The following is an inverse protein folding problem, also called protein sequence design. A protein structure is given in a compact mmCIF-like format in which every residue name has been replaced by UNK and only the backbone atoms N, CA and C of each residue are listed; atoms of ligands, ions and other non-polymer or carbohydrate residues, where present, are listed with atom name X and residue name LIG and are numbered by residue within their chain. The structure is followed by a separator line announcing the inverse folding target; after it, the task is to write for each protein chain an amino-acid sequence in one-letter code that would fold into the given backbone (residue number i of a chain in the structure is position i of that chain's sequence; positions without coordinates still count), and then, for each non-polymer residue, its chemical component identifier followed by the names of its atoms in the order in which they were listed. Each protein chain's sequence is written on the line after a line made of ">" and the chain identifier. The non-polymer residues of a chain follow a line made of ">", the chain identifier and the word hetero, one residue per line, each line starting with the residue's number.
data_IF_444699857174
#
_entry.id   IF_444699857174
#
_cell.length_a   1.000
_cell.length_b   1.000
_cell.length_c   1.000
_cell.angle_alpha   90.00
_cell.angle_beta   90.00
_cell.angle_gamma   90.00
#
_symmetry.space_group_name_H-M   'P 1'
#
loop_
_entity.id
_entity.type
_entity.pdbx_description
1 polymer ?
#
# COMPACT_ATOMS: atom_id res chain seq x y z
N UNK A 1 -18.52 -22.09 -30.05
CA UNK A 1 -17.66 -21.85 -29.62
C UNK A 1 -17.25 -21.29 -28.16
N UNK A 2 -16.73 -22.29 -27.38
CA UNK A 2 -16.90 -22.24 -25.92
C UNK A 2 -16.06 -20.78 -25.91
N UNK A 3 -16.05 -19.35 -25.07
CA UNK A 3 -15.77 -18.66 -24.67
C UNK A 3 -14.42 -19.19 -23.54
N UNK A 4 -13.14 -18.42 -23.56
CA UNK A 4 -12.28 -19.11 -23.19
C UNK A 4 -12.60 -18.76 -21.00
N UNK A 5 -12.50 -19.66 -20.31
CA UNK A 5 -12.79 -19.34 -19.03
C UNK A 5 -11.56 -18.81 -18.47
N UNK A 6 -12.33 -17.58 -17.71
CA UNK A 6 -10.78 -16.53 -17.31
C UNK A 6 -11.15 -16.62 -16.06
N UNK A 7 -10.00 -17.29 -15.19
CA UNK A 7 -10.45 -17.38 -13.67
C UNK A 7 -9.15 -16.02 -13.29
N UNK A 8 -9.41 -15.53 -12.44
CA UNK A 8 -8.62 -14.64 -11.49
C UNK A 8 -7.93 -15.28 -10.76
N UNK A 9 -6.86 -14.40 -10.33
CA UNK A 9 -5.91 -15.40 -9.20
C UNK A 9 -5.96 -15.35 -8.13
N UNK A 10 -6.68 -16.67 -7.89
CA UNK A 10 -7.02 -17.35 -6.77
C UNK A 10 -6.44 -17.83 -5.34
N UNK A 11 -4.93 -18.10 -5.70
CA UNK A 11 -3.98 -18.99 -4.94
C UNK A 11 -3.65 -18.26 -3.41
N UNK A 12 -4.08 -16.93 -3.57
CA UNK A 12 -3.73 -15.68 -2.54
C UNK A 12 -4.51 -15.11 -1.65
N UNK A 13 -5.72 -15.43 -1.96
CA UNK A 13 -7.47 -15.11 -1.81
C UNK A 13 -7.13 -15.63 -0.27
N UNK A 14 -7.48 -16.85 -0.11
CA UNK A 14 -7.97 -17.21 0.99
C UNK A 14 -6.83 -16.71 2.22
N UNK A 15 -5.54 -17.11 1.66
CA UNK A 15 -4.45 -16.61 2.85
C UNK A 15 -4.33 -15.19 3.05
N UNK A 16 -4.67 -14.57 2.53
CA UNK A 16 -5.13 -13.24 2.78
C UNK A 16 -5.80 -12.57 3.67
N UNK A 17 -7.12 -13.61 3.20
CA UNK A 17 -8.52 -13.63 3.93
C UNK A 17 -7.89 -14.24 5.57
N UNK A 18 -7.52 -15.48 5.83
CA UNK A 18 -6.62 -15.40 7.23
C UNK A 18 -6.24 -14.73 7.55
N UNK A 19 -5.28 -14.38 7.14
CA UNK A 19 -4.29 -12.90 7.65
C UNK A 19 -4.85 -11.57 8.45
N UNK A 20 -5.57 -11.71 7.39
CA UNK A 20 -6.64 -10.16 7.49
C UNK A 20 -7.29 -10.24 9.27
N UNK A 21 -7.79 -11.43 8.95
CA UNK A 21 -8.81 -11.68 10.21
C UNK A 21 -7.80 -11.98 11.47
N UNK A 22 -6.42 -12.83 11.80
CA UNK A 22 -5.32 -12.58 12.44
C UNK A 22 -5.03 -11.55 13.05
N UNK A 23 -5.34 -10.54 12.23
CA UNK A 23 -4.64 -9.12 12.46
C UNK A 23 -5.50 -8.00 12.94
N UNK A 24 -6.42 -8.04 12.35
CA UNK A 24 -8.13 -7.44 12.52
C UNK A 24 -8.69 -7.50 14.05
N UNK A 25 -8.27 -9.11 14.43
CA UNK A 25 -8.93 -9.44 16.02
C UNK A 25 -8.06 -9.82 16.72
N UNK A 26 -6.57 -9.07 16.66
CA UNK A 26 -5.09 -9.29 17.60
C UNK A 26 -4.73 -7.39 18.11
N UNK A 27 -5.14 -6.99 18.82
CA UNK A 27 -4.97 -5.98 18.74
C UNK A 27 -3.45 -5.79 19.67
N UNK A 28 -3.31 -7.01 20.57
CA UNK A 28 -2.35 -7.00 21.20
C UNK A 28 -0.98 -7.02 20.51
N UNK A 29 -0.98 -7.59 19.34
CA UNK A 29 0.21 -7.87 18.32
C UNK A 29 0.49 -6.34 17.80
N UNK A 30 -1.02 -5.46 17.75
CA UNK A 30 -0.18 -3.92 17.50
C UNK A 30 0.92 -3.34 18.52
N UNK A 31 0.30 -3.72 19.51
CA UNK A 31 1.45 -2.66 20.83
C UNK A 31 2.49 -3.93 20.76
N UNK A 32 2.23 -5.26 20.90
CA UNK A 32 4.15 -6.14 20.94
C UNK A 32 5.05 -6.05 19.88
N UNK A 33 4.40 -5.54 18.76
CA UNK A 33 5.36 -5.14 17.61
C UNK A 33 6.01 -4.17 18.18
N UNK A 34 5.20 -2.69 18.13
CA UNK A 34 5.52 -1.24 18.50
C UNK A 34 6.38 -1.23 19.70
N UNK A 35 6.01 -2.18 20.99
CA UNK A 35 7.41 -2.30 21.91
C UNK A 35 8.48 -2.72 21.62
N UNK A 36 8.70 -3.69 20.58
CA UNK A 36 10.15 -4.00 20.42
C UNK A 36 11.04 -3.16 19.57
N UNK A 37 10.32 -2.02 18.91
CA UNK A 37 11.03 -0.75 18.71
C UNK A 37 10.87 0.43 19.24
N UNK A 38 10.49 0.24 21.14
CA UNK A 38 10.34 1.59 21.50
C UNK A 38 11.42 1.12 22.74
N UNK A 39 12.48 2.04 22.80
CA UNK A 39 13.23 2.04 24.12
C UNK A 39 13.69 3.16 24.64
N UNK A 40 13.68 3.34 26.00
CA UNK A 40 14.78 4.81 26.26
C UNK A 40 13.87 5.70 25.86
N UNK A 41 12.20 5.49 26.32
CA UNK A 41 11.17 6.43 26.07
C UNK A 41 11.13 6.66 24.46
N UNK A 42 11.65 6.56 23.53
CA UNK A 42 11.14 6.88 21.81
C UNK A 42 11.63 5.32 21.13
N UNK A 43 10.95 5.80 20.10
CA UNK A 43 11.38 5.06 18.92
C UNK A 43 12.82 5.22 18.63
N UNK A 44 14.04 4.19 18.97
CA UNK A 44 14.99 4.51 18.66
C UNK A 44 15.37 3.97 17.22
N UNK A 45 14.72 3.50 16.65
CA UNK A 45 15.64 3.20 15.20
C UNK A 45 15.08 3.77 13.70
N UNK A 46 13.96 5.10 14.53
CA UNK A 46 12.98 6.25 14.07
C UNK A 46 13.91 7.05 12.40
N UNK A 47 15.25 7.34 12.90
CA UNK A 47 16.10 7.83 11.99
C UNK A 47 17.40 7.04 11.22
N UNK A 48 17.32 5.27 11.43
CA UNK A 48 18.32 4.84 11.32
C UNK A 48 18.77 4.32 9.84
N UNK A 49 19.60 4.60 9.28
CA UNK A 49 20.21 4.38 7.84
C UNK A 49 19.32 4.63 6.58
N UNK A 50 18.60 4.07 5.93
CA UNK A 50 18.03 3.73 5.00
C UNK A 50 16.65 4.35 5.27
N UNK A 51 15.92 3.96 6.56
CA UNK A 51 14.65 4.29 6.84
C UNK A 51 14.34 5.74 6.71
N UNK A 52 15.09 7.14 6.41
CA UNK A 52 14.41 8.25 5.94
C UNK A 52 14.21 7.98 4.12
N UNK A 53 14.67 7.47 3.60
CA UNK A 53 14.62 7.36 2.32
C UNK A 53 13.17 6.57 2.19
N UNK A 54 13.20 5.44 2.61
CA UNK A 54 11.46 4.60 2.50
C UNK A 54 10.81 5.32 2.90
N UNK A 55 10.77 6.32 3.52
CA UNK A 55 9.45 7.61 4.26
C UNK A 55 9.40 8.85 3.09
N UNK A 56 10.71 9.41 2.67
CA UNK A 56 10.57 10.28 1.49
C UNK A 56 10.79 10.07 0.48
N UNK A 57 11.92 9.55 0.02
CA UNK A 57 12.28 9.02 -1.15
C UNK A 57 11.28 8.39 -2.35
N UNK A 58 11.42 7.08 -1.61
CA UNK A 58 10.54 6.22 -2.49
C UNK A 58 9.43 6.56 -2.42
N UNK A 59 8.19 7.13 -1.76
CA UNK A 59 7.08 7.18 -2.03
C UNK A 59 7.30 8.05 -3.50
N UNK A 60 7.82 9.37 -3.27
CA UNK A 60 8.12 10.56 -4.45
C UNK A 60 8.44 9.93 -5.44
N UNK A 61 9.62 8.70 -5.87
CA UNK A 61 9.68 8.53 -7.02
C UNK A 61 8.18 8.03 -7.25
N UNK A 62 7.79 7.00 -6.51
CA UNK A 62 6.41 6.57 -7.17
C UNK A 62 5.32 7.14 -7.35
N UNK A 63 5.52 8.42 -6.99
CA UNK A 63 3.88 9.02 -7.14
C UNK A 63 4.31 9.67 -8.43
N UNK A 64 5.83 10.39 -8.56
CA UNK A 64 6.14 10.94 -9.66
C UNK A 64 6.29 9.85 -11.13
N UNK A 65 6.64 8.81 -10.86
CA UNK A 65 6.36 7.72 -12.03
C UNK A 65 4.83 7.71 -12.18
N UNK A 66 3.94 7.37 -11.37
CA UNK A 66 2.29 7.69 -12.10
C UNK A 66 1.77 8.90 -12.50
N UNK A 67 2.49 9.60 -11.97
CA UNK A 67 2.53 11.42 -12.59
C UNK A 67 3.07 10.81 -14.19
N UNK A 68 3.95 10.73 -14.28
CA UNK A 68 4.42 10.69 -15.67
C UNK A 68 3.72 9.95 -16.49
N UNK A 69 3.32 8.25 -16.25
CA UNK A 69 1.95 7.29 -16.88
C UNK A 69 1.27 8.69 -17.19
N UNK A 70 0.27 9.62 -16.65
CA UNK A 70 -1.00 10.14 -16.62
C UNK A 70 -0.72 11.88 -17.80
N UNK A 71 0.82 11.98 -17.49
CA UNK A 71 1.21 13.18 -18.70
C UNK A 71 1.29 12.33 -20.04
N UNK A 72 2.34 11.24 -20.16
CA UNK A 72 2.52 10.69 -21.57
C UNK A 72 1.26 10.18 -22.19
N UNK A 73 0.43 9.63 -21.03
CA UNK A 73 -1.15 9.48 -21.86
C UNK A 73 -1.46 10.31 -22.31
N UNK A 74 -2.03 11.52 -21.60
CA UNK A 74 -2.50 12.65 -22.13
C UNK A 74 -1.78 13.65 -23.04
N UNK A 75 -0.60 13.80 -23.02
CA UNK A 75 0.22 13.98 -24.56
C UNK A 75 -0.37 13.08 -25.95
N UNK A 76 -0.14 11.33 -25.38
CA UNK A 76 -0.82 10.66 -26.38
C UNK A 76 -1.73 11.13 -26.88
N UNK A 77 -2.91 11.32 -26.32
CA UNK A 77 -4.45 11.75 -26.57
C UNK A 77 -4.21 13.24 -27.52
N UNK A 78 -3.39 14.27 -27.02
CA UNK A 78 -3.42 15.67 -27.91
C UNK A 78 -3.18 14.82 -29.07
N UNK A 79 -2.02 14.52 -29.64
CA UNK A 79 -1.02 13.79 -30.31
C UNK A 79 -1.95 12.41 -31.16
N UNK A 80 -3.10 11.92 -30.72
CA UNK A 80 -3.85 10.95 -31.32
C UNK A 80 -2.90 9.73 -31.63
N UNK A 81 -1.90 9.55 -30.71
CA UNK A 81 -0.12 8.25 -31.08
C UNK A 81 -0.13 8.25 -29.52
N UNK A 82 -0.15 6.33 -29.29
CA UNK A 82 0.37 5.88 -28.27
C UNK A 82 1.83 5.64 -28.06
N UNK A 83 2.51 7.10 -27.13
CA UNK A 83 4.04 6.83 -27.00
C UNK A 83 4.24 5.47 -26.03
N UNK A 84 5.01 4.96 -26.07
CA UNK A 84 5.65 3.32 -25.36
C UNK A 84 4.96 2.90 -25.11
N UNK A 85 3.86 2.49 -25.86
CA UNK A 85 2.43 2.25 -25.44
C UNK A 85 1.75 2.24 -24.47
N UNK A 86 1.78 3.46 -23.96
CA UNK A 86 1.23 3.69 -23.14
C UNK A 86 -0.32 4.48 -23.29
N UNK A 87 -1.07 3.49 -23.43
CA UNK A 87 -2.47 3.78 -24.15
C UNK A 87 -3.70 3.74 -22.54
N UNK A 88 -4.82 3.95 -22.69
CA UNK A 88 -5.37 3.98 -21.66
C UNK A 88 -5.70 3.12 -20.87
N UNK A 89 -5.50 1.68 -20.60
CA UNK A 89 -5.50 0.57 -19.97
C UNK A 89 -4.53 0.47 -19.03
N UNK A 90 -3.35 1.00 -19.72
CA UNK A 90 -2.02 1.03 -18.91
C UNK A 90 -1.92 2.50 -18.41
N UNK A 91 -2.84 3.50 -18.68
CA UNK A 91 -2.85 4.51 -17.46
C UNK A 91 -3.63 4.37 -16.35
N UNK A 92 -4.81 3.72 -16.73
CA UNK A 92 -5.75 3.51 -15.55
C UNK A 92 -4.75 2.68 -14.42
N UNK A 93 -4.05 1.43 -14.86
CA UNK A 93 -3.77 0.29 -14.16
C UNK A 93 -2.58 1.35 -13.30
N UNK A 94 -1.94 2.25 -13.69
CA UNK A 94 -0.85 2.79 -13.25
C UNK A 94 -1.24 4.12 -12.34
N UNK A 95 -1.64 5.50 -13.09
CA UNK A 95 -2.10 6.78 -12.67
C UNK A 95 -3.75 6.59 -11.84
N UNK A 96 -4.15 5.56 -12.75
CA UNK A 96 -5.50 5.14 -11.94
C UNK A 96 -5.42 4.88 -10.69
N UNK A 97 -4.94 3.87 -10.48
CA UNK A 97 -4.73 2.84 -9.32
C UNK A 97 -3.73 3.61 -7.97
N UNK A 98 -2.78 4.56 -8.53
CA UNK A 98 -2.47 5.43 -7.60
C UNK A 98 -3.42 6.69 -7.06
N UNK A 99 -4.40 6.78 -7.73
CA UNK A 99 -5.27 8.01 -7.01
C UNK A 99 -6.59 7.56 -6.81
N UNK A 100 -7.10 6.26 -7.26
CA UNK A 100 -8.02 5.59 -6.20
C UNK A 100 -7.69 5.10 -4.90
N UNK A 101 -6.36 4.04 -5.47
CA UNK A 101 -5.98 3.16 -3.86
C UNK A 101 -4.91 4.09 -2.64
N UNK A 102 -3.85 4.64 -3.16
CA UNK A 102 -3.11 5.24 -2.33
C UNK A 102 -3.92 6.66 -1.58
N UNK A 103 -4.37 7.54 -2.86
CA UNK A 103 -4.52 8.70 -2.57
C UNK A 103 -5.97 9.00 -2.15
N UNK A 104 -7.32 8.28 -2.72
CA UNK A 104 -8.26 8.61 -2.39
C UNK A 104 -8.55 7.81 -1.20
N UNK A 105 -8.75 6.00 -1.29
CA UNK A 105 -9.19 5.37 -0.20
C UNK A 105 -7.84 5.05 0.69
N UNK A 106 -6.70 5.13 0.50
CA UNK A 106 -6.10 5.28 1.80
C UNK A 106 -5.63 6.28 2.37
N UNK A 107 -5.62 7.99 1.78
CA UNK A 107 -5.22 9.09 2.60
C UNK A 107 -6.61 9.79 2.74
N UNK A 108 -7.43 9.32 1.80
CA UNK A 108 -8.67 11.03 1.67
C UNK A 108 -9.46 10.14 2.36
N UNK A 109 -9.68 8.68 2.80
CA UNK A 109 -10.82 8.26 3.61
C UNK A 109 -10.22 7.63 4.82
N UNK A 110 -9.72 6.62 4.56
CA UNK A 110 -9.70 5.90 6.43
C UNK A 110 -8.13 7.03 6.94
N UNK A 111 -7.59 7.66 6.50
CA UNK A 111 -6.86 8.48 7.18
C UNK A 111 -7.47 9.63 8.04
N UNK A 112 -8.61 10.33 7.04
CA UNK A 112 -9.09 11.23 7.29
C UNK A 112 -10.30 10.96 8.45
N UNK A 113 -10.89 9.48 8.36
CA UNK A 113 -12.24 9.78 8.76
C UNK A 113 -11.90 8.72 9.92
N UNK A 114 -11.17 7.65 10.02
CA UNK A 114 -10.85 6.36 11.61
C UNK A 114 -10.85 7.31 12.93
N UNK A 115 -9.94 8.38 12.74
CA UNK A 115 -9.16 9.09 14.06
C UNK A 115 -8.12 8.20 14.49
N UNK A 116 -7.74 6.98 14.30
CA UNK A 116 -6.66 6.51 14.95
C UNK A 116 -5.54 7.15 15.69
N UNK A 117 -4.90 6.94 16.65
CA UNK A 117 -3.81 7.31 17.36
C UNK A 117 -2.44 6.75 16.96
N UNK A 118 -1.33 7.90 16.87
CA UNK A 118 -0.11 6.73 16.08
C UNK A 118 0.62 6.12 17.23
N UNK A 119 1.90 5.29 17.42
CA UNK A 119 2.30 4.15 18.46
C UNK A 119 2.76 5.36 19.30
N UNK A 120 3.85 6.25 18.35
CA UNK A 120 4.24 7.47 19.22
C UNK A 120 3.05 8.64 20.19
N UNK A 121 2.10 7.96 19.97
CA UNK A 121 0.96 9.38 20.71
C UNK A 121 0.42 8.52 21.80
N UNK A 122 0.56 7.25 21.97
CA UNK A 122 -0.42 6.37 22.89
C UNK A 122 0.60 6.46 24.00
N UNK A 123 -0.41 6.15 25.05
CA UNK A 123 -0.06 6.37 26.44
C UNK A 123 1.05 5.70 26.87
N UNK A 124 0.70 3.65 26.25
CA UNK A 124 1.74 3.04 26.24
C UNK A 124 3.31 3.02 25.80
N UNK A 125 3.00 3.94 24.81
CA UNK A 125 4.43 4.90 24.53
C UNK A 125 5.43 6.02 24.58
N UNK A 126 4.26 6.77 26.28
CA UNK A 126 4.54 8.08 26.38
C UNK A 126 3.84 9.15 25.92
N UNK A 127 2.59 9.14 25.17
CA UNK A 127 2.15 10.07 24.68
C UNK A 127 0.92 10.47 25.32
N UNK A 128 -0.07 11.06 25.16
CA UNK A 128 -1.44 11.32 25.57
C UNK A 128 -2.78 10.81 25.10
N UNK A 129 -2.54 9.77 24.33
CA UNK A 129 -3.69 9.21 23.25
C UNK A 129 -3.87 7.94 23.64
N UNK A 130 -5.44 7.61 23.73
CA UNK A 130 -5.19 6.15 24.23
C UNK A 130 -5.34 5.09 23.00
N UNK A 131 -4.76 3.85 23.02
CA UNK A 131 -4.68 3.02 21.91
C UNK A 131 -6.09 2.74 21.32
N UNK A 132 -6.30 2.33 20.11
CA UNK A 132 -7.89 2.02 19.77
C UNK A 132 -7.51 0.50 18.80
N UNK A 133 -8.41 -0.23 18.52
CA UNK A 133 -8.13 -1.32 17.65
C UNK A 133 -8.13 -1.13 16.11
N UNK A 134 -7.38 -1.50 15.08
CA UNK A 134 -7.52 -1.23 13.88
C UNK A 134 -9.05 -1.40 13.16
N UNK A 135 -10.03 -2.38 13.48
CA UNK A 135 -11.30 -2.13 13.00
C UNK A 135 -12.32 -0.61 13.94
N UNK A 136 -11.79 -0.28 15.13
CA UNK A 136 -12.95 0.41 15.63
C UNK A 136 -12.72 1.60 15.08
N UNK A 137 -13.29 2.85 14.77
CA UNK A 137 -13.36 4.67 14.13
C UNK A 137 -13.13 5.05 15.82
N UNK A 138 -12.44 5.66 15.89
CA UNK A 138 -12.15 7.04 17.33
C UNK A 138 -12.17 7.87 16.73
N UNK A 139 -11.99 9.06 18.19
CA UNK A 139 -11.75 10.48 18.32
C UNK A 139 -10.28 11.20 18.76
N UNK A 140 -9.28 9.62 18.88
CA UNK A 140 -8.01 10.06 19.03
C UNK A 140 -6.75 10.86 18.27
N UNK A 141 -7.03 10.80 17.03
CA UNK A 141 -6.59 11.73 16.05
C UNK A 141 -7.42 12.54 14.80
N UNK A 142 -7.59 13.99 14.82
CA UNK A 142 -8.09 14.56 13.98
C UNK A 142 -7.33 14.79 12.67
N UNK A 143 -6.09 14.50 12.36
CA UNK A 143 -5.47 14.99 11.22
C UNK A 143 -3.76 13.85 10.76
N UNK A 144 -4.17 13.40 9.82
CA UNK A 144 -2.86 12.32 9.39
C UNK A 144 -2.88 11.50 10.52
N UNK A 145 -3.76 10.73 10.89
CA UNK A 145 -4.19 9.75 11.19
C UNK A 145 -3.20 8.86 11.13
N UNK A 146 -3.28 7.23 12.32
CA UNK A 146 -2.53 5.91 11.83
C UNK A 146 -2.94 5.11 10.81
N UNK A 147 -4.23 5.09 11.08
CA UNK A 147 -4.68 4.04 10.29
C UNK A 147 -5.24 4.65 8.57
N UNK A 148 -4.84 4.22 7.79
CA UNK A 148 -4.44 3.66 7.04
C UNK A 148 -2.42 3.80 6.63
N UNK A 149 -1.70 3.30 6.55
CA UNK A 149 -0.09 3.40 6.35
C UNK A 149 -0.38 3.93 4.88
N UNK A 150 -0.24 5.28 4.57
CA UNK A 150 0.11 5.64 3.07
C UNK A 150 1.20 5.33 2.31
N UNK A 151 2.02 5.36 3.51
CA UNK A 151 3.66 4.80 2.48
C UNK A 151 3.74 3.62 2.25
N UNK A 152 3.00 2.60 3.09
CA UNK A 152 3.07 1.22 2.63
C UNK A 152 2.21 1.14 1.04
N UNK A 153 0.97 2.04 0.89
CA UNK A 153 -0.05 1.65 -0.15
C UNK A 153 0.91 2.03 -1.13
N UNK A 154 1.51 3.24 -1.12
CA UNK A 154 2.48 3.98 -2.31
C UNK A 154 3.34 2.69 -3.02
N UNK A 155 4.52 2.29 -1.84
CA UNK A 155 4.87 1.27 -2.17
C UNK A 155 4.38 0.26 -2.98
N UNK A 156 3.53 -0.55 -2.35
CA UNK A 156 2.54 -1.74 -2.93
C UNK A 156 2.18 -1.26 -4.02
N UNK A 157 1.68 0.02 -4.27
CA UNK A 157 1.25 0.70 -5.86
C UNK A 157 2.50 -0.22 -6.51
N UNK A 158 3.70 0.02 -6.63
CA UNK A 158 4.38 -0.73 -7.62
C UNK A 158 4.35 -1.73 -8.45
N UNK A 159 3.70 -2.58 -7.45
CA UNK A 159 2.73 -3.90 -8.68
C UNK A 159 2.33 -3.46 -9.48
N UNK A 160 1.46 -2.43 -10.24
CA UNK A 160 1.18 -1.78 -10.75
C UNK A 160 2.54 -1.97 -12.04
N UNK A 161 3.17 -1.64 -11.74
CA UNK A 161 4.39 -1.45 -12.57
C UNK A 161 5.00 -2.76 -13.07
N UNK A 162 5.25 -4.07 -11.80
CA UNK A 162 5.58 -5.09 -11.99
C UNK A 162 4.76 -6.11 -12.73
N UNK A 163 3.55 -5.97 -13.05
CA UNK A 163 2.58 -6.42 -13.90
C UNK A 163 2.54 -5.98 -15.10
N UNK A 164 3.03 -5.11 -15.54
CA UNK A 164 3.10 -4.22 -16.75
C UNK A 164 4.73 -4.96 -17.38
N UNK A 165 5.43 -5.56 -17.15
CA UNK A 165 6.77 -6.05 -17.28
C UNK A 165 6.26 -7.63 -17.90
N UNK A 166 7.57 -7.97 -18.76
CA UNK A 166 7.22 -9.00 -19.57
C UNK A 166 6.99 -10.20 -18.96
N UNK A 167 6.27 -11.35 -19.02
CA UNK A 167 5.97 -12.49 -18.45
C UNK A 167 7.43 -12.91 -17.27
N UNK A 168 8.39 -13.28 -18.49
CA UNK A 168 9.68 -14.10 -17.77
C UNK A 168 10.78 -13.04 -16.40
N UNK A 169 9.72 -11.90 -16.18
CA UNK A 169 10.38 -10.60 -15.27
C UNK A 169 9.30 -10.10 -14.40
N UNK A 170 7.92 -11.22 -14.26
CA UNK A 170 7.02 -10.33 -13.79
C UNK A 170 6.94 -11.35 -12.47
N UNK A 171 7.33 -12.55 -12.02
CA UNK A 171 7.79 -12.87 -11.00
C UNK A 171 8.78 -12.04 -10.38
N UNK A 172 9.75 -11.55 -10.91
CA UNK A 172 11.08 -10.65 -9.70
C UNK A 172 10.64 -9.63 -9.15
N UNK A 173 10.05 -9.04 -10.49
CA UNK A 173 9.06 -7.79 -10.22
C UNK A 173 8.31 -7.80 -8.96
N UNK A 174 7.42 -8.68 -8.95
CA UNK A 174 6.02 -9.21 -7.47
C UNK A 174 7.01 -9.45 -6.83
N UNK A 175 8.13 -10.14 -6.03
CA UNK A 175 9.19 -10.34 -5.46
C UNK A 175 9.77 -8.72 -4.60
N UNK A 176 10.23 -8.38 -5.25
CA UNK A 176 10.81 -7.11 -5.54
C UNK A 176 9.94 -6.18 -4.59
N UNK A 177 8.60 -6.12 -4.83
CA UNK A 177 7.57 -4.94 -4.49
C UNK A 177 7.41 -5.85 -3.45
N UNK A 178 7.16 -6.75 -2.98
CA UNK A 178 7.07 -7.30 -1.78
C UNK A 178 7.97 -7.09 -0.74
N UNK A 179 9.17 -7.42 -0.91
CA UNK A 179 10.73 -6.95 -0.36
C UNK A 179 10.98 -5.45 -0.12
N UNK A 180 10.25 -4.55 -0.52
CA UNK A 180 10.53 -3.37 -0.49
C UNK A 180 9.17 -2.70 0.29
N UNK A 181 7.86 -3.63 0.01
CA UNK A 181 7.09 -3.14 1.11
C UNK A 181 6.99 -3.44 1.97
N UNK A 182 7.11 -4.99 2.36
CA UNK A 182 7.87 -4.59 3.63
C UNK A 182 8.58 -4.10 4.40
N UNK A 183 10.11 -4.25 3.65
CA UNK A 183 11.04 -2.94 4.39
C UNK A 183 10.35 -1.80 4.55
N UNK A 184 9.24 -0.81 3.75
CA UNK A 184 8.95 0.36 4.27
C UNK A 184 8.03 -0.22 5.12
N UNK A 185 6.76 -1.59 5.47
CA UNK A 185 6.34 -1.33 6.79
C UNK A 185 6.99 -1.75 7.82
N UNK A 186 8.09 -2.12 7.75
CA UNK A 186 8.99 -1.82 8.83
C UNK A 186 9.70 -1.01 9.25
N UNK A 187 9.92 -0.17 8.44
CA UNK A 187 10.21 1.10 8.85
C UNK A 187 9.83 2.13 9.59
N UNK A 188 8.43 1.95 8.87
CA UNK A 188 7.32 2.80 9.56
C UNK A 188 6.66 2.48 10.94
N UNK A 189 6.37 0.98 11.33
CA UNK A 189 6.49 0.68 12.67
C UNK A 189 7.84 0.98 13.58
N UNK A 190 8.93 0.96 12.79
CA UNK A 190 10.04 0.94 14.10
C UNK A 190 10.19 2.68 14.11
N UNK A 191 9.77 3.59 13.39
CA UNK A 191 9.58 4.74 13.59
C UNK A 191 8.24 5.00 14.43
N UNK A 192 7.46 4.57 14.93
CA UNK A 192 6.14 4.56 15.75
C UNK A 192 5.33 5.04 15.09
N UNK A 193 5.26 5.18 13.99
CA UNK A 193 4.23 6.10 13.03
C UNK A 193 2.90 5.18 12.63
N UNK A 194 3.28 3.93 12.49
CA UNK A 194 1.85 2.97 11.98
C UNK A 194 2.08 1.76 12.80
N UNK A 195 0.96 0.93 13.74
CA UNK A 195 0.80 -0.04 13.76
C UNK A 195 1.03 -1.22 12.53
N UNK A 196 1.31 -2.97 13.15
CA UNK A 196 1.51 -3.27 12.26
C UNK A 196 0.32 -3.64 11.41
N UNK A 197 -0.97 -3.51 11.91
CA UNK A 197 -2.17 -3.70 11.49
C UNK A 197 -2.29 -2.36 10.39
N UNK A 198 -2.14 -1.21 10.36
CA UNK A 198 -2.33 -0.04 9.61
C UNK A 198 -1.69 -0.75 8.35
N UNK A 199 -0.09 -0.83 8.60
CA UNK A 199 0.95 -1.45 7.06
C UNK A 199 0.17 -2.99 6.28
N UNK A 200 -0.47 -3.94 7.61
CA UNK A 200 -1.06 -4.98 6.47
C UNK A 200 -2.25 -4.77 5.76
N UNK A 201 -3.41 -4.00 6.68
CA UNK A 201 -4.42 -3.61 6.22
C UNK A 201 -3.96 -2.78 4.45
N UNK A 202 -3.02 -1.54 4.41
CA UNK A 202 -2.87 -0.81 3.64
C UNK A 202 -2.49 -1.86 2.26
N UNK A 203 -1.19 -2.33 2.62
CA UNK A 203 -1.13 -3.64 1.56
C UNK A 203 -1.68 -4.72 0.86
N UNK A 204 -2.76 -5.09 2.00
CA UNK A 204 -3.79 -5.84 1.21
C UNK A 204 -4.54 -5.47 0.59
N UNK A 205 -5.36 -4.30 0.86
CA UNK A 205 -5.89 -3.39 0.13
C UNK A 205 -5.29 -3.00 -1.19
N UNK A 206 -4.15 -2.32 -1.22
CA UNK A 206 -3.96 -1.71 -2.21
C UNK A 206 -3.21 -2.71 -3.43
N UNK A 207 -3.05 -4.25 -2.91
CA UNK A 207 -2.43 -5.18 -3.46
C UNK A 207 -3.87 -5.62 -4.33
N UNK A 208 -4.86 -6.23 -3.60
CA UNK A 208 -6.17 -6.43 -4.28
C UNK A 208 -6.64 -6.01 -5.06
N UNK A 209 -6.70 -4.14 -5.14
CA UNK A 209 -6.96 -2.85 -5.78
C UNK A 209 -6.52 -3.86 -7.69
N UNK A 210 -5.11 -3.74 -7.48
CA UNK A 210 -4.57 -3.81 -8.42
C UNK A 210 -4.21 -4.74 -9.47
N UNK A 211 -4.72 -5.78 -8.55
CA UNK A 211 -5.21 -7.33 -9.01
C UNK A 211 -6.34 -7.06 -9.55
N UNK A 212 -6.75 -6.89 -9.24
CA UNK A 212 -8.96 -6.61 -9.36
C UNK A 212 -8.59 -5.35 -10.90
N UNK A 213 -8.02 -4.51 -10.78
CA UNK A 213 -7.50 -3.42 -12.10
C UNK A 213 -7.10 -4.60 -13.10
N UNK A 214 -6.48 -4.83 -12.75
CA UNK A 214 -5.03 -5.57 -13.81
C UNK A 214 -6.35 -6.68 -14.49
N UNK A 215 -7.23 -7.73 -13.64
CA UNK A 215 -7.51 -8.71 -14.42
C UNK A 215 -8.71 -8.02 -15.39
N UNK A 216 -9.45 -6.86 -14.93
CA UNK A 216 -10.54 -6.32 -15.68
C UNK A 216 -9.89 -5.62 -16.81
N UNK A 217 -8.76 -5.11 -16.70
CA UNK A 217 -8.03 -4.15 -18.21
C UNK A 217 -7.31 -5.11 -19.03
N UNK A 218 -6.83 -6.23 -18.38
CA UNK A 218 -5.89 -7.07 -19.35
C UNK A 218 -6.05 -8.78 -18.81
N UNK A 219 -7.96 -8.88 -19.29
CA UNK A 219 -8.54 -10.15 -19.22
C UNK A 219 -8.25 -11.26 -19.69
N UNK A 220 -7.09 -11.10 -21.02
CA UNK A 220 -6.67 -12.21 -21.82
C UNK A 220 -5.05 -12.57 -21.31
N UNK A 221 -4.82 -12.55 -20.56
CA UNK A 221 -3.59 -12.84 -19.81
C UNK A 221 -3.74 -13.72 -18.53
N UNK A 222 -5.07 -14.17 -18.34
CA UNK A 222 -5.75 -14.92 -17.69
C UNK A 222 -6.42 -15.66 -18.36
N UNK A 223 -6.92 -15.92 -19.27
CA UNK A 223 -8.01 -16.71 -19.94
C UNK A 223 -6.70 -18.19 -20.56
N UNK A 224 -7.56 -19.26 -20.44
CA UNK A 224 -6.90 -20.35 -21.10
C UNK A 224 -7.69 -21.10 -21.63
#
# INVERSE_FOLDING_TARGET
>A
MNKPVCTPPQLNFWIICALFMIVAVSPQLDLAVSAFFFRDNRFYLGDWGFFPFLRRGLPEIFIGIAAAFGLIWGWGLLRRRWLWGINTKVMLLTTGSMLLGPILIVNGIFKTFWGRARPYQIIEFGGNKNFTSPMVISNQCDWDCSFMSGHTAVTFWSLALALLLPHRYRKWGISAVIILGIATGIARIAQGSHFVSDVFFSATITYALILWLHFKLFPEQYCR
#
